data_IF_130447748836
#
_entry.id   IF_130447748836
#
_cell.length_a   1.000
_cell.length_b   1.000
_cell.length_c   1.000
_cell.angle_alpha   90.00
_cell.angle_beta   90.00
_cell.angle_gamma   90.00
#
_symmetry.space_group_name_H-M   'P 1'
#
loop_
_entity.id
_entity.type
_entity.pdbx_description
1 polymer ?
#
# COMPACT_ATOMS: atom_id res chain seq x y z
N UNK A 1 20.20 11.59 -7.66
CA UNK A 1 18.88 11.47 -6.91
C UNK A 1 17.40 11.87 -7.61
N UNK A 2 16.54 10.72 -7.62
CA UNK A 2 14.95 11.45 -8.51
C UNK A 2 14.18 10.91 -7.73
N UNK A 3 13.61 11.75 -7.23
CA UNK A 3 12.16 11.78 -6.43
C UNK A 3 11.14 11.65 -7.36
N UNK A 4 10.51 10.58 -7.14
CA UNK A 4 8.83 10.14 -7.75
C UNK A 4 7.78 10.46 -7.27
N UNK A 5 7.05 11.43 -7.55
CA UNK A 5 5.70 11.39 -6.97
C UNK A 5 5.20 11.94 -8.54
N UNK A 6 3.51 11.56 -7.32
CA UNK A 6 2.11 11.63 -8.41
C UNK A 6 1.49 12.95 -7.56
N UNK A 7 0.51 13.81 -8.01
CA UNK A 7 -0.18 14.50 -7.30
C UNK A 7 -0.80 14.18 -6.43
N UNK A 8 -0.48 13.87 -5.41
CA UNK A 8 -0.54 13.64 -4.11
C UNK A 8 -1.98 14.22 -3.39
N UNK A 9 -3.48 14.28 -3.10
CA UNK A 9 -4.77 14.73 -2.59
C UNK A 9 -3.70 16.13 -1.18
N UNK A 10 -4.21 16.87 -1.13
CA UNK A 10 -3.95 18.43 -0.05
C UNK A 10 -4.08 17.54 1.12
N UNK A 11 -5.03 16.86 1.58
CA UNK A 11 -5.91 15.84 2.54
C UNK A 11 -5.90 14.55 2.40
N UNK A 12 -5.34 14.27 3.88
CA UNK A 12 -5.05 12.69 4.21
C UNK A 12 -5.66 12.19 5.25
N UNK A 13 -6.56 11.45 4.44
CA UNK A 13 -6.98 10.52 5.55
C UNK A 13 -6.49 9.77 6.97
N UNK A 14 -5.32 9.76 6.98
CA UNK A 14 -4.72 9.34 8.65
C UNK A 14 -3.04 9.44 7.96
N UNK A 15 -2.50 10.10 8.92
CA UNK A 15 -1.53 10.17 9.22
C UNK A 15 -0.25 9.13 10.18
N UNK A 16 0.44 8.34 9.77
CA UNK A 16 1.34 7.48 10.97
C UNK A 16 2.40 7.62 10.77
N UNK A 17 3.38 6.74 11.45
CA UNK A 17 4.55 6.83 11.32
C UNK A 17 5.20 4.82 10.86
N UNK A 18 6.22 4.72 10.49
CA UNK A 18 6.36 3.19 10.53
C UNK A 18 7.96 3.41 10.54
N UNK A 19 8.54 2.35 11.68
CA UNK A 19 9.56 2.40 12.40
C UNK A 19 10.70 1.46 11.76
N UNK A 20 11.37 2.00 10.41
CA UNK A 20 11.61 1.42 9.53
C UNK A 20 12.73 2.85 8.50
N UNK A 21 13.76 2.14 7.88
CA UNK A 21 14.60 3.08 7.54
C UNK A 21 13.50 3.24 6.10
N UNK A 22 13.81 4.21 5.48
CA UNK A 22 13.18 4.93 4.10
C UNK A 22 13.54 3.57 3.09
N UNK A 23 14.81 3.35 2.59
CA UNK A 23 14.87 2.45 1.41
C UNK A 23 14.35 1.13 1.72
N UNK A 24 14.28 0.82 3.07
CA UNK A 24 13.36 -0.63 3.92
C UNK A 24 11.73 -0.63 3.45
N UNK A 25 11.70 0.75 3.82
CA UNK A 25 10.13 0.51 3.90
C UNK A 25 9.64 0.36 2.45
N UNK A 26 10.04 1.12 1.72
CA UNK A 26 10.38 1.20 0.53
C UNK A 26 10.13 -0.76 -0.49
N UNK A 27 10.99 -1.10 -0.14
CA UNK A 27 11.72 -2.31 -0.86
C UNK A 27 10.43 -3.32 0.22
N UNK A 28 10.21 -2.98 1.42
CA UNK A 28 9.01 -3.93 2.03
C UNK A 28 7.88 -3.80 1.25
N UNK A 29 7.36 -2.29 1.31
CA UNK A 29 5.93 -2.28 0.33
C UNK A 29 6.25 -2.89 -1.28
N UNK A 30 7.12 -2.96 -2.31
CA UNK A 30 7.34 -3.76 -3.12
C UNK A 30 7.28 -4.99 -2.78
N UNK A 31 7.72 -5.21 -2.10
CA UNK A 31 7.15 -6.98 -1.58
C UNK A 31 6.13 -7.55 -1.74
N UNK A 32 5.06 -6.64 -1.13
CA UNK A 32 3.86 -6.70 -0.60
C UNK A 32 3.04 -7.26 -1.94
N UNK A 33 3.88 -6.55 -3.58
CA UNK A 33 2.60 -6.85 -4.22
C UNK A 33 3.09 -8.68 -4.76
N UNK A 34 1.19 -8.93 -5.11
CA UNK A 34 0.67 -9.95 -5.37
C UNK A 34 1.25 -10.73 -4.30
N UNK A 35 1.78 -10.13 -2.72
CA UNK A 35 1.35 -11.21 -1.79
C UNK A 35 -0.02 -11.01 -1.28
N UNK A 36 -0.19 -11.95 -0.62
CA UNK A 36 -1.91 -12.04 0.57
C UNK A 36 -1.49 -12.58 2.11
N UNK A 37 -2.92 -12.00 2.78
CA UNK A 37 -2.89 -12.69 4.13
C UNK A 37 -4.42 -13.27 3.56
N UNK A 38 -4.72 -13.79 4.71
CA UNK A 38 -5.61 -14.60 4.77
C UNK A 38 -6.41 -13.81 6.54
N UNK A 39 -7.20 -13.67 6.40
CA UNK A 39 -8.05 -12.97 8.25
C UNK A 39 -9.62 -14.05 7.88
N UNK A 40 -9.83 -13.97 9.70
CA UNK A 40 -11.36 -14.36 9.50
C UNK A 40 -12.65 -13.06 9.78
N UNK A 41 -13.44 -13.05 8.78
CA UNK A 41 -14.32 -12.09 9.35
C UNK A 41 -15.89 -12.70 9.57
N UNK A 42 -15.79 -12.78 11.25
CA UNK A 42 -17.10 -14.21 11.12
C UNK A 42 -16.36 -15.12 10.91
N UNK A 43 -17.63 -15.87 10.50
CA UNK A 43 -17.35 -17.14 10.25
C UNK A 43 -16.57 -17.31 8.87
N UNK A 44 -16.52 -16.32 8.09
CA UNK A 44 -16.21 -16.29 6.97
C UNK A 44 -14.40 -16.26 6.72
N UNK A 45 -14.10 -17.13 6.05
CA UNK A 45 -12.29 -16.83 5.77
C UNK A 45 -12.51 -16.09 4.38
N UNK A 46 -11.30 -15.05 4.33
CA UNK A 46 -11.39 -13.91 4.06
C UNK A 46 -10.01 -13.90 3.24
N UNK A 47 -9.44 -13.60 2.56
CA UNK A 47 -7.99 -13.13 1.58
C UNK A 47 -8.11 -12.30 1.11
N UNK A 48 -7.09 -11.45 1.82
CA UNK A 48 -6.74 -9.32 0.93
C UNK A 48 -5.66 -9.72 -0.14
N UNK A 49 -5.57 -9.88 -0.89
CA UNK A 49 -4.27 -9.80 -2.01
C UNK A 49 -4.15 -8.76 -2.23
N UNK A 50 -2.45 -7.74 -2.68
CA UNK A 50 -2.27 -7.11 -2.32
C UNK A 50 -1.60 -6.60 -3.72
N UNK A 51 -2.17 -5.12 -4.45
CA UNK A 51 -1.57 -4.59 -5.79
C UNK A 51 -0.91 -3.73 -5.67
N UNK A 52 0.66 -3.27 -5.92
CA UNK A 52 0.77 -2.39 -5.19
C UNK A 52 1.56 -1.27 -6.96
N UNK A 53 0.83 -0.50 -7.21
CA UNK A 53 1.40 0.42 -7.92
C UNK A 53 2.63 2.06 -7.57
N UNK A 54 3.86 1.80 -7.90
CA UNK A 54 4.23 3.09 -7.53
C UNK A 54 4.44 4.06 -8.52
N UNK A 55 4.13 5.44 -8.65
CA UNK A 55 4.29 6.57 -9.31
C UNK A 55 5.90 6.93 -9.74
N UNK A 56 5.41 6.62 -11.49
CA UNK A 56 6.94 6.51 -12.17
C UNK A 56 6.96 8.08 -12.42
N UNK A 57 6.10 8.57 -12.87
CA UNK A 57 5.76 9.83 -13.25
C UNK A 57 5.06 10.91 -12.76
N UNK A 58 4.80 12.40 -12.69
CA UNK A 58 3.82 13.44 -12.29
C UNK A 58 2.43 13.04 -12.35
N UNK A 59 1.95 12.32 -13.50
CA UNK A 59 0.65 11.68 -13.22
C UNK A 59 -0.04 10.31 -13.83
N UNK A 60 1.60 9.33 -13.37
CA UNK A 60 0.85 7.95 -13.85
C UNK A 60 1.40 7.19 -12.38
N UNK A 61 0.76 6.03 -11.71
CA UNK A 61 0.96 4.91 -11.47
C UNK A 61 1.25 3.40 -12.04
N UNK A 62 2.38 2.65 -12.14
CA UNK A 62 2.35 1.27 -12.81
C UNK A 62 3.13 0.65 -11.96
N UNK A 63 2.78 -0.30 -11.78
CA UNK A 63 3.02 -1.46 -11.14
C UNK A 63 4.11 -1.80 -10.76
N UNK A 64 4.97 -1.80 -9.89
CA UNK A 64 5.87 -1.97 -9.15
C UNK A 64 6.97 -2.77 -9.99
N UNK A 65 6.81 -3.77 -10.29
CA UNK A 65 7.17 -4.64 -11.10
C UNK A 65 7.97 -3.70 -12.54
N UNK A 66 7.66 -2.73 -13.26
CA UNK A 66 8.11 -2.52 -14.18
C UNK A 66 8.78 -0.96 -13.72
N UNK A 67 9.13 -0.64 -12.62
CA UNK A 67 10.44 -0.21 -11.82
C UNK A 67 11.25 -0.23 -11.22
N UNK A 68 12.35 -0.62 -11.80
CA UNK A 68 13.68 -1.37 -11.21
C UNK A 68 14.22 -0.40 -10.47
N UNK A 69 14.64 -0.93 -9.28
CA UNK A 69 15.77 -0.26 -8.09
C UNK A 69 15.23 1.08 -7.49
N UNK A 70 13.34 0.58 -7.39
CA UNK A 70 12.84 2.30 -7.09
C UNK A 70 13.91 2.33 -5.36
N UNK A 71 13.69 1.57 -4.68
CA UNK A 71 14.54 1.83 -3.38
C UNK A 71 16.24 2.38 -3.56
N UNK A 72 16.58 2.22 -4.41
CA UNK A 72 17.80 2.92 -4.48
C UNK A 72 18.16 3.89 -5.43
N UNK A 73 16.81 4.59 -6.64
CA UNK A 73 16.56 5.61 -7.19
C UNK A 73 15.68 6.91 -6.22
N UNK A 74 14.90 6.63 -5.27
CA UNK A 74 13.99 7.35 -4.77
C UNK A 74 14.98 7.24 -3.06
N UNK A 75 14.77 8.56 -3.11
CA UNK A 75 15.70 8.80 -1.64
C UNK A 75 14.72 9.21 -0.54
N UNK A 76 13.52 10.08 -0.63
CA UNK A 76 13.49 11.17 0.10
C UNK A 76 11.70 11.05 0.54
N UNK A 77 11.02 10.76 -0.82
CA UNK A 77 9.44 10.53 -0.69
C UNK A 77 9.19 9.32 -2.15
N UNK A 78 8.34 8.64 -1.81
CA UNK A 78 7.59 7.69 -2.77
C UNK A 78 6.48 7.38 -2.46
N UNK A 79 5.33 7.89 -3.52
CA UNK A 79 4.13 7.86 -3.61
C UNK A 79 3.58 6.31 -3.94
N UNK A 80 2.98 5.65 -3.40
CA UNK A 80 2.25 4.24 -4.06
C UNK A 80 0.92 3.90 -4.04
N UNK A 81 0.31 3.94 -4.96
CA UNK A 81 -1.58 3.13 -5.02
C UNK A 81 -1.39 1.86 -4.48
N UNK A 82 -1.84 1.76 -3.44
CA UNK A 82 -2.22 -0.02 -3.01
C UNK A 82 -3.60 -0.52 -3.13
N UNK A 83 -3.59 -1.41 -3.55
CA UNK A 83 -5.02 -2.03 -4.19
C UNK A 83 -5.30 -3.42 -3.42
N UNK A 84 -6.27 -3.50 -2.68
CA UNK A 84 -6.17 -4.72 -1.95
C UNK A 84 -7.98 -4.96 -2.48
N UNK A 85 -7.89 -6.52 -2.72
CA UNK A 85 -8.89 -7.17 -3.68
C UNK A 85 -8.74 -8.45 -2.62
N UNK A 86 -10.57 -7.75 -2.03
CA UNK A 86 -11.00 -9.55 -0.88
C UNK A 86 -12.09 -10.26 -1.41
N UNK A 87 -11.22 -11.42 -1.10
CA UNK A 87 -11.61 -12.64 -2.18
C UNK A 87 -12.16 -13.36 -0.77
N UNK A 88 -13.56 -14.04 -0.66
CA UNK A 88 -14.02 -15.16 0.55
C UNK A 88 -14.03 -15.95 0.10
N UNK A 89 -13.59 -17.30 0.84
CA UNK A 89 -12.97 -18.24 0.29
C UNK A 89 -13.74 -19.56 0.90
N UNK A 90 -14.68 -20.13 0.62
CA UNK A 90 -15.79 -20.86 0.62
C UNK A 90 -15.44 -22.18 0.68
N UNK A 91 -15.48 -23.66 0.71
CA UNK A 91 -14.68 -25.17 0.58
C UNK A 91 -15.05 -25.19 -1.00
N UNK A 92 -15.95 -24.52 -1.55
CA UNK A 92 -16.28 -25.09 -3.26
C UNK A 92 -16.29 -23.34 -4.02
N UNK A 93 -15.80 -22.47 -3.73
CA UNK A 93 -15.00 -21.51 -5.14
C UNK A 93 -14.57 -20.58 -4.10
N UNK A 94 -13.67 -19.20 -4.30
CA UNK A 94 -13.02 -18.10 -3.99
C UNK A 94 -14.29 -17.04 -4.59
N UNK A 95 -14.57 -16.13 -4.23
CA UNK A 95 -15.91 -15.07 -4.26
C UNK A 95 -15.25 -14.22 -4.27
N UNK A 96 -15.30 -13.06 -5.16
CA UNK A 96 -14.36 -11.63 -4.94
C UNK A 96 -15.83 -10.79 -4.46
N UNK A 97 -15.34 -10.23 -3.39
CA UNK A 97 -16.12 -9.40 -2.29
C UNK A 97 -16.32 -7.72 -2.45
N UNK A 98 -14.89 -7.07 -2.23
CA UNK A 98 -14.67 -6.04 -2.79
C UNK A 98 -13.15 -5.54 -3.15
N UNK A 99 -12.69 -4.36 -3.42
CA UNK A 99 -11.49 -3.68 -4.07
C UNK A 99 -11.92 -2.69 -2.90
N UNK A 100 -10.21 -2.23 -2.28
CA UNK A 100 -9.90 -1.10 -1.72
C UNK A 100 -8.88 -0.73 -2.33
N UNK A 101 -8.71 0.61 -2.16
CA UNK A 101 -7.44 1.35 -3.09
C UNK A 101 -7.07 2.51 -2.14
N UNK A 102 -5.97 2.50 -1.75
CA UNK A 102 -5.49 3.80 -1.16
C UNK A 102 -4.47 4.32 -2.32
N UNK A 103 -4.30 5.67 -1.80
CA UNK A 103 -3.02 6.71 -1.98
C UNK A 103 -1.67 6.54 -0.80
N UNK A 104 -0.86 6.06 -1.07
CA UNK A 104 0.11 5.80 0.00
C UNK A 104 1.39 6.65 -0.09
N UNK A 105 2.09 7.77 0.77
CA UNK A 105 2.75 8.61 0.41
C UNK A 105 3.76 8.25 1.74
N UNK A 106 5.28 7.64 1.11
CA UNK A 106 5.89 7.47 2.46
C UNK A 106 6.98 8.72 1.99
N UNK A 107 7.45 9.58 3.11
CA UNK A 107 8.25 10.51 3.22
C UNK A 107 9.45 9.62 4.47
N UNK A 108 10.70 9.92 3.96
CA UNK A 108 12.04 9.78 4.82
C UNK A 108 12.09 10.89 6.06
N UNK A 109 11.86 10.30 7.16
CA UNK A 109 12.12 11.07 8.18
C UNK A 109 13.14 10.93 9.18
N UNK A 110 14.30 10.32 9.18
CA UNK A 110 15.69 9.75 9.15
C UNK A 110 15.75 8.20 9.52
N UNK A 111 15.32 8.11 10.89
CA UNK A 111 15.09 6.82 11.44
C UNK A 111 14.16 5.88 10.98
N UNK A 112 12.85 6.55 10.69
CA UNK A 112 11.75 6.29 10.82
C UNK A 112 10.99 6.72 9.40
N UNK A 113 9.81 6.20 8.62
CA UNK A 113 9.30 6.85 7.70
C UNK A 113 7.75 7.87 8.07
N UNK A 114 7.10 8.88 7.58
CA UNK A 114 6.28 9.61 7.66
C UNK A 114 5.49 8.91 6.65
N UNK A 115 4.47 8.35 6.78
CA UNK A 115 3.39 7.56 6.01
C UNK A 115 1.93 7.88 5.50
N UNK A 116 1.56 8.69 4.91
CA UNK A 116 0.02 9.32 4.56
C UNK A 116 -0.97 8.39 3.57
N UNK A 117 -1.44 8.18 4.53
CA UNK A 117 -2.63 7.63 3.37
C UNK A 117 -3.78 8.27 3.07
N UNK A 118 -4.78 8.12 1.97
CA UNK A 118 -5.96 8.23 1.92
C UNK A 118 -6.49 7.15 0.74
N UNK A 119 -7.73 6.50 0.79
CA UNK A 119 -8.89 6.07 0.72
C UNK A 119 -9.28 6.38 -0.70
N UNK A 120 -9.17 6.10 -1.85
CA UNK A 120 -9.53 6.34 -3.18
C UNK A 120 -11.14 5.73 -3.41
N UNK A 121 -11.96 6.59 -4.04
CA UNK A 121 -13.35 5.94 -4.07
C UNK A 121 -13.99 5.84 -2.79
N UNK A 122 -15.27 5.03 -2.34
CA UNK A 122 -16.20 4.74 -1.70
C UNK A 122 -16.45 3.41 -1.56
N UNK A 123 -15.83 2.20 -2.17
CA UNK A 123 -15.58 0.51 -2.03
C UNK A 123 -14.60 0.67 -1.48
N UNK A 124 -15.62 -0.69 -0.77
CA UNK A 124 -15.11 -1.73 0.04
C UNK A 124 -15.18 -1.12 1.55
N UNK A 125 -14.96 -1.85 2.78
CA UNK A 125 -15.42 -1.50 4.36
C UNK A 125 -14.27 -0.97 5.06
N UNK A 126 -12.96 -1.54 3.96
CA UNK A 126 -11.18 -1.29 4.87
C UNK A 126 -11.23 0.30 4.63
N UNK A 127 -10.74 1.01 5.80
CA UNK A 127 -10.63 2.23 5.83
C UNK A 127 -8.71 2.44 6.09
N UNK A 128 -8.31 3.95 6.47
CA UNK A 128 -7.03 4.59 6.48
C UNK A 128 -6.16 3.40 7.73
N UNK A 129 -7.17 3.21 8.69
CA UNK A 129 -6.77 2.61 9.73
C UNK A 129 -6.14 1.20 10.01
N UNK A 130 -7.22 0.29 9.15
CA UNK A 130 -6.86 -0.82 8.63
C UNK A 130 -5.55 -1.04 7.82
N UNK A 131 -5.27 -0.24 6.67
CA UNK A 131 -4.54 0.23 5.97
C UNK A 131 -2.71 0.14 6.93
N UNK A 132 -2.96 1.17 7.64
CA UNK A 132 -2.10 1.20 8.31
C UNK A 132 -1.57 -0.28 9.69
N UNK A 133 -2.49 -0.88 9.78
CA UNK A 133 -2.49 -2.45 11.15
C UNK A 133 -1.89 -3.33 9.37
N UNK A 134 -2.26 -3.11 8.33
CA UNK A 134 -1.87 -4.29 7.68
C UNK A 134 -0.23 -3.85 7.32
N UNK A 135 0.26 -2.68 7.00
CA UNK A 135 1.52 -1.84 6.41
C UNK A 135 2.37 -2.08 7.44
N UNK A 136 2.26 -1.42 9.00
CA UNK A 136 2.71 -2.18 10.26
C UNK A 136 3.11 -3.65 10.49
N UNK A 137 1.60 -4.62 10.44
CA UNK A 137 2.15 -5.84 10.20
C UNK A 137 2.98 -6.49 9.62
N UNK A 138 2.98 -6.14 8.02
CA UNK A 138 3.96 -6.44 7.09
C UNK A 138 5.55 -5.76 6.92
N UNK A 139 5.66 -4.90 7.81
CA UNK A 139 6.86 -4.34 7.05
C UNK A 139 7.30 -3.74 8.98
N UNK A 140 6.83 -3.85 10.24
CA UNK A 140 7.42 -3.77 11.00
C UNK A 140 8.09 -5.25 11.80
#
# INVERSE_FOLDING_TARGET
MRRIYHRFPPSCDLNFDIDRSFSDLVRCIQKLHHSHITNRKGADLVKLTFLVDVADKKTQFVPVDYVSDIAETVTEACDFRITLHETMLTPEKSIPVSENMFLVRVNDAGQRCDCFAVKEGRQGQMDAMDLRELLKGACE
#
